data_IF_288923283407
#
_entry.id   IF_288923283407
#
_cell.length_a   1.000
_cell.length_b   1.000
_cell.length_c   1.000
_cell.angle_alpha   90.00
_cell.angle_beta   90.00
_cell.angle_gamma   90.00
#
_symmetry.space_group_name_H-M   'P 1'
#
loop_
_entity.id
_entity.type
_entity.pdbx_description
1 polymer ?
#
# COMPACT_ATOMS: atom_id res chain seq x y z
N UNK A 1 5.96 18.72 -1.93
CA UNK A 1 5.14 18.20 -1.38
C UNK A 1 6.38 16.88 -1.14
N UNK A 2 5.08 16.42 0.29
CA UNK A 2 5.15 15.26 0.66
C UNK A 2 3.86 14.37 1.17
N UNK A 3 3.89 13.33 0.88
CA UNK A 3 2.84 12.36 0.78
C UNK A 3 2.93 11.17 1.77
N UNK A 4 2.10 10.43 3.16
CA UNK A 4 2.33 9.43 3.70
C UNK A 4 0.99 8.89 3.09
N UNK A 5 1.70 7.49 3.30
CA UNK A 5 0.66 6.54 2.70
C UNK A 5 0.76 5.39 4.27
N UNK A 6 -0.11 5.03 5.22
CA UNK A 6 0.09 3.69 6.06
C UNK A 6 -1.08 3.12 5.61
N UNK A 7 -1.04 1.47 6.09
CA UNK A 7 -1.79 0.46 6.15
C UNK A 7 -0.78 -0.85 5.60
N UNK A 8 -1.87 -2.11 5.28
CA UNK A 8 -1.59 -2.83 4.52
C UNK A 8 -1.35 -3.11 3.32
N UNK A 9 -0.33 -3.43 2.25
CA UNK A 9 0.29 -3.75 1.26
C UNK A 9 0.36 -5.19 0.74
N UNK A 10 -0.06 -5.26 -0.43
CA UNK A 10 0.72 -6.55 -1.42
C UNK A 10 1.95 -6.20 -1.89
N UNK A 11 2.52 -7.04 -2.06
CA UNK A 11 4.16 -6.94 -2.70
C UNK A 11 4.01 -8.43 -3.59
N UNK A 12 4.35 -7.65 -5.06
CA UNK A 12 4.38 -8.77 -6.22
C UNK A 12 3.19 -9.56 -6.46
N UNK A 13 2.07 -8.84 -5.77
CA UNK A 13 0.96 -9.67 -5.88
C UNK A 13 0.59 -10.49 -4.49
N UNK A 14 1.64 -10.66 -3.65
CA UNK A 14 1.54 -11.77 -2.30
C UNK A 14 1.09 -10.57 -1.26
N UNK A 15 0.62 -11.04 -0.11
CA UNK A 15 0.41 -10.58 1.15
C UNK A 15 1.36 -10.51 1.94
N UNK A 16 2.00 -9.45 2.82
CA UNK A 16 3.17 -9.97 3.63
C UNK A 16 2.73 -10.29 5.04
N UNK A 17 1.61 -11.07 4.87
CA UNK A 17 1.17 -12.16 6.62
C UNK A 17 -0.17 -12.68 5.98
N UNK A 18 -0.71 -13.58 6.95
CA UNK A 18 -2.05 -14.43 7.17
C UNK A 18 -3.08 -13.76 7.24
N UNK A 19 -2.40 -12.69 8.17
CA UNK A 19 -3.71 -11.72 9.00
C UNK A 19 -4.24 -10.69 7.86
N UNK A 20 -3.12 -10.16 6.98
CA UNK A 20 -3.22 -9.28 5.90
C UNK A 20 -4.47 -10.26 5.00
N UNK A 21 -4.31 -11.36 4.44
CA UNK A 21 -4.75 -12.10 3.83
C UNK A 21 -6.30 -12.64 4.12
N UNK A 22 -6.23 -12.50 5.10
CA UNK A 22 -7.69 -12.71 5.69
C UNK A 22 -8.65 -11.37 5.53
N UNK A 23 -7.40 -10.63 6.24
CA UNK A 23 -8.34 -9.41 6.15
C UNK A 23 -9.01 -8.66 4.87
N UNK A 24 -7.95 -9.02 4.19
CA UNK A 24 -8.68 -8.81 2.21
C UNK A 24 -9.82 -9.42 1.73
N UNK A 25 -10.00 -10.59 2.38
CA UNK A 25 -11.22 -11.71 2.07
C UNK A 25 -12.54 -11.00 2.67
N UNK A 26 -12.75 -10.23 3.92
CA UNK A 26 -13.35 -10.14 4.66
C UNK A 26 -14.08 -8.29 3.86
N UNK A 27 -12.63 -7.83 3.43
CA UNK A 27 -13.09 -6.34 2.56
C UNK A 27 -14.10 -6.45 1.43
N UNK A 28 -13.16 -7.42 0.98
CA UNK A 28 -13.99 -8.07 -0.16
C UNK A 28 -15.59 -8.81 -0.40
N UNK A 29 -15.77 -9.68 1.03
CA UNK A 29 -17.16 -10.16 0.99
C UNK A 29 -18.03 -8.86 1.06
N UNK A 30 -17.49 -7.97 1.78
CA UNK A 30 -18.46 -6.92 2.80
C UNK A 30 -18.59 -5.60 0.92
N UNK A 31 -17.42 -5.55 0.04
CA UNK A 31 -18.05 -5.03 -1.08
C UNK A 31 -16.81 -5.43 -1.94
N UNK A 32 -17.18 -6.24 -2.77
CA UNK A 32 -15.97 -6.75 -4.09
C UNK A 32 -14.74 -5.89 -4.59
N UNK A 33 -15.31 -4.71 -4.85
CA UNK A 33 -14.22 -3.59 -4.93
C UNK A 33 -13.64 -2.66 -4.02
N UNK A 34 -13.23 -3.29 -2.55
CA UNK A 34 -12.54 -2.89 -1.42
C UNK A 34 -11.50 -4.36 -1.59
N UNK A 35 -10.12 -4.01 -1.08
CA UNK A 35 -9.33 -4.67 -0.36
C UNK A 35 -8.03 -3.82 0.23
N UNK A 36 -6.52 -5.12 -0.32
CA UNK A 36 -5.61 -4.46 0.46
C UNK A 36 -5.09 -4.09 -1.00
N UNK A 37 -4.23 -3.30 -1.34
CA UNK A 37 -3.80 -2.28 -2.17
C UNK A 37 -2.38 -3.30 -2.48
N UNK A 38 -2.20 -3.50 -3.58
CA UNK A 38 -1.03 -3.65 -4.39
C UNK A 38 0.58 -2.25 -4.51
N UNK A 39 1.32 -2.55 -4.16
CA UNK A 39 2.13 -1.20 -3.52
C UNK A 39 2.68 -0.80 -4.87
N UNK A 40 3.32 -1.90 -5.89
CA UNK A 40 3.31 -1.46 -7.33
C UNK A 40 2.41 -0.35 -7.86
N UNK A 41 0.98 -0.87 -7.95
CA UNK A 41 -0.22 0.11 -8.28
C UNK A 41 -0.38 1.28 -7.48
N UNK A 42 0.39 1.27 -6.63
CA UNK A 42 0.35 2.40 -5.35
C UNK A 42 1.34 3.82 -6.15
N UNK A 43 2.54 2.98 -6.16
CA UNK A 43 3.95 3.72 -6.46
C UNK A 43 3.31 4.04 -7.92
N UNK A 44 3.35 3.62 -8.76
CA UNK A 44 3.01 3.68 -10.63
C UNK A 44 1.72 5.12 -10.60
N UNK A 45 1.19 4.97 -9.67
CA UNK A 45 0.38 6.29 -9.43
C UNK A 45 1.09 7.69 -8.78
N UNK A 46 1.53 7.20 -7.83
CA UNK A 46 2.55 8.51 -7.35
C UNK A 46 3.31 8.96 -8.12
N UNK A 47 4.37 8.09 -9.20
CA UNK A 47 4.89 8.35 -10.16
C UNK A 47 4.22 8.96 -11.31
N UNK A 48 3.26 8.62 -11.91
CA UNK A 48 2.50 9.50 -12.24
C UNK A 48 1.92 10.96 -11.95
N UNK A 49 2.09 11.31 -10.71
CA UNK A 49 1.69 12.59 -10.41
C UNK A 49 2.47 13.38 -10.41
N UNK A 50 4.51 12.70 -10.53
CA UNK A 50 5.27 13.14 -10.16
C UNK A 50 6.00 13.28 -8.65
N UNK A 51 5.69 12.19 -8.17
CA UNK A 51 5.95 11.90 -6.68
C UNK A 51 7.14 10.90 -6.68
N UNK A 52 8.38 10.53 -6.17
CA UNK A 52 9.14 9.60 -5.46
C UNK A 52 8.96 9.05 -4.00
N UNK A 53 9.20 7.41 -4.34
CA UNK A 53 9.10 6.84 -3.11
C UNK A 53 10.34 7.60 -2.42
N UNK A 54 10.48 7.42 -0.90
CA UNK A 54 11.45 7.79 -0.35
C UNK A 54 11.90 7.02 0.76
N UNK A 55 11.20 6.75 1.20
CA UNK A 55 10.88 5.40 2.68
C UNK A 55 10.12 4.46 2.58
N UNK A 56 9.94 3.02 2.58
CA UNK A 56 9.32 1.87 2.65
C UNK A 56 9.82 1.18 4.05
N UNK A 57 8.88 1.79 5.11
CA UNK A 57 9.12 1.02 6.35
C UNK A 57 8.01 0.14 6.96
N UNK A 58 8.71 -0.69 7.48
CA UNK A 58 7.88 -2.26 7.82
C UNK A 58 7.10 -1.25 9.33
N UNK A 59 6.08 -1.24 9.79
CA UNK A 59 5.06 -1.23 11.06
C UNK A 59 4.90 -2.16 11.84
N UNK A 60 4.32 -1.89 13.24
CA UNK A 60 3.64 -3.24 13.65
C UNK A 60 2.06 -3.35 12.87
N UNK A 61 1.85 -4.96 13.21
CA UNK A 61 0.57 -4.87 13.00
C UNK A 61 0.47 -5.32 11.27
N UNK A 62 1.82 -5.71 10.84
CA UNK A 62 2.11 -6.35 9.66
C UNK A 62 1.28 -4.94 8.10
N UNK A 63 1.36 -3.76 8.79
CA UNK A 63 1.20 -2.48 8.14
C UNK A 63 2.82 -2.22 7.49
N UNK A 64 2.63 -0.90 6.23
CA UNK A 64 3.65 0.06 6.05
C UNK A 64 3.72 1.34 6.03
N UNK A 65 4.80 1.67 6.40
CA UNK A 65 4.39 3.28 5.98
C UNK A 65 4.91 3.50 4.55
N UNK A 66 4.49 4.40 3.52
CA UNK A 66 4.88 4.20 2.52
C UNK A 66 5.09 6.27 2.38
N UNK A 67 5.86 6.68 2.11
CA UNK A 67 6.64 8.06 2.46
C UNK A 67 7.27 8.24 0.80
N UNK A 68 6.61 9.11 0.41
CA UNK A 68 6.66 10.32 -0.95
C UNK A 68 7.09 11.55 -0.94
N UNK A 69 7.53 12.24 -2.06
CA UNK A 69 8.20 13.28 -2.19
C UNK A 69 7.97 13.69 -3.48
N UNK A 70 7.25 15.04 -3.91
CA UNK A 70 6.90 15.70 -5.04
C UNK A 70 8.31 16.01 -5.77
N UNK A 71 8.57 15.53 -7.44
CA UNK A 71 9.85 15.91 -7.97
C UNK A 71 9.16 17.17 -8.10
N UNK A 72 10.70 18.38 -8.25
CA UNK A 72 10.73 19.80 -8.20
C UNK A 72 10.58 19.86 -10.19
#
# INVERSE_FOLDING_TARGET
>A
ARFVVYGPFKYDGDFTSDSNREFDRQLKAAAPHQGIRDFEWLDALFQQAGFRLIKDVSMPANNQLLAYVKNR
#
